data_IF_819616776419
#
_entry.id   IF_819616776419
#
_cell.length_a   1.000
_cell.length_b   1.000
_cell.length_c   1.000
_cell.angle_alpha   90.00
_cell.angle_beta   90.00
_cell.angle_gamma   90.00
#
_symmetry.space_group_name_H-M   'P 1'
#
loop_
_entity.id
_entity.type
_entity.pdbx_description
1 polymer ?
#
# COMPACT_ATOMS: atom_id res chain seq x y z
N UNK A 1 -27.58 -16.57 -11.43
CA UNK A 1 -28.14 -15.85 -10.13
C UNK A 1 -28.32 -14.49 -9.65
N UNK A 2 -29.55 -13.84 -9.73
CA UNK A 2 -29.58 -12.62 -9.99
C UNK A 2 -29.92 -11.72 -7.93
N UNK A 3 -28.58 -12.02 -8.26
CA UNK A 3 -28.15 -11.46 -6.61
C UNK A 3 -27.12 -10.46 -6.52
N UNK A 4 -27.72 -9.33 -5.78
CA UNK A 4 -26.64 -7.92 -5.68
C UNK A 4 -25.57 -8.18 -4.63
N UNK A 5 -24.32 -7.86 -5.89
CA UNK A 5 -22.94 -7.99 -4.97
C UNK A 5 -23.22 -6.77 -3.47
N UNK A 6 -22.81 -7.56 -2.15
CA UNK A 6 -22.28 -6.35 -1.23
C UNK A 6 -21.32 -6.35 -1.24
N UNK A 7 -20.35 -5.22 -1.43
CA UNK A 7 -18.86 -5.78 -0.71
C UNK A 7 -18.51 -4.37 0.25
N UNK A 8 -17.90 -5.26 1.33
CA UNK A 8 -17.70 -4.52 2.60
C UNK A 8 -16.22 -4.48 3.18
N UNK A 9 -15.54 -3.46 3.73
CA UNK A 9 -13.80 -3.48 3.85
C UNK A 9 -13.82 -2.03 4.10
N UNK A 10 -12.49 -1.81 4.76
CA UNK A 10 -11.93 -0.14 4.92
C UNK A 10 -10.81 -0.05 4.19
N UNK A 11 -10.43 -0.62 2.84
CA UNK A 11 -9.38 -0.12 1.93
C UNK A 11 -9.84 0.71 0.67
N UNK A 12 -10.07 1.99 0.79
CA UNK A 12 -11.05 2.69 0.35
C UNK A 12 -9.99 2.58 -1.79
N UNK A 13 -8.68 2.32 -1.14
CA UNK A 13 -7.81 1.80 -2.72
C UNK A 13 -8.08 0.97 -3.18
N UNK A 14 -8.98 0.19 -2.77
CA UNK A 14 -9.69 -1.32 -3.60
C UNK A 14 -10.89 -0.67 -3.94
N UNK A 15 -11.56 -0.38 -3.24
CA UNK A 15 -12.80 0.08 -4.17
C UNK A 15 -12.75 1.53 -5.07
N UNK A 16 -11.39 2.51 -4.68
CA UNK A 16 -11.66 3.06 -6.00
C UNK A 16 -11.26 2.46 -7.16
N UNK A 17 -9.92 1.41 -7.15
CA UNK A 17 -9.69 0.70 -8.26
C UNK A 17 -10.86 -0.11 -9.00
N UNK A 18 -11.90 -0.56 -7.56
CA UNK A 18 -13.03 -1.31 -8.59
C UNK A 18 -13.82 -0.38 -9.24
N UNK A 19 -13.86 1.17 -9.18
CA UNK A 19 -14.89 1.79 -9.60
C UNK A 19 -14.43 2.64 -10.62
N UNK A 20 -12.77 2.81 -10.67
CA UNK A 20 -12.42 3.85 -11.80
C UNK A 20 -11.69 2.91 -12.37
N UNK A 21 -11.49 1.85 -12.04
CA UNK A 21 -10.42 1.11 -12.64
C UNK A 21 -8.28 1.43 -12.43
N UNK A 22 -7.88 0.57 -12.75
CA UNK A 22 -6.66 0.90 -12.19
C UNK A 22 -5.67 1.18 -13.73
N UNK A 23 -4.77 2.46 -13.74
CA UNK A 23 -4.17 2.72 -14.79
C UNK A 23 -3.57 1.34 -15.25
N UNK A 24 -3.48 0.92 -16.52
CA UNK A 24 -2.09 -0.04 -17.30
C UNK A 24 -0.87 0.46 -16.95
N UNK A 25 -0.47 -0.19 -16.02
CA UNK A 25 1.22 0.06 -15.43
C UNK A 25 1.47 -1.32 -15.29
N UNK A 26 2.83 -1.25 -16.06
CA UNK A 26 3.58 -2.36 -16.06
C UNK A 26 4.16 -3.29 -15.10
N UNK A 27 3.85 -4.89 -14.71
CA UNK A 27 3.92 -5.06 -13.35
C UNK A 27 5.28 -5.37 -12.82
N UNK A 28 5.45 -5.08 -11.78
CA UNK A 28 6.75 -5.27 -11.14
C UNK A 28 7.50 -6.31 -11.24
N UNK A 29 8.48 -6.71 -11.62
CA UNK A 29 9.44 -8.23 -11.40
C UNK A 29 10.07 -7.94 -10.28
N UNK A 30 10.42 -9.04 -10.30
CA UNK A 30 11.70 -9.57 -9.19
C UNK A 30 12.85 -8.46 -9.21
N UNK A 31 13.21 -8.62 -10.21
CA UNK A 31 14.87 -7.81 -10.81
C UNK A 31 14.72 -6.26 -10.67
N UNK A 32 13.54 -5.95 -11.11
CA UNK A 32 13.39 -4.46 -10.71
C UNK A 32 13.08 -3.87 -9.75
N UNK A 33 12.29 -4.64 -8.77
CA UNK A 33 11.70 -4.54 -7.03
C UNK A 33 13.57 -4.23 -6.46
N UNK A 34 14.50 -5.64 -6.77
CA UNK A 34 15.57 -5.53 -6.33
C UNK A 34 16.57 -4.61 -6.64
N UNK A 35 16.67 -4.11 -7.61
CA UNK A 35 17.41 -3.08 -8.31
C UNK A 35 17.02 -1.34 -7.78
N UNK A 36 15.74 -1.49 -7.39
CA UNK A 36 15.22 0.08 -7.14
C UNK A 36 15.66 -0.16 -5.82
N UNK A 37 15.44 -1.02 -4.91
CA UNK A 37 15.49 -1.75 -3.31
C UNK A 37 16.96 -1.34 -3.18
N UNK A 38 17.72 -1.61 -3.78
CA UNK A 38 19.33 -1.30 -3.72
C UNK A 38 19.87 0.02 -3.94
N UNK A 39 18.99 0.53 -5.22
CA UNK A 39 18.72 1.97 -5.64
C UNK A 39 18.82 3.00 -4.03
N UNK A 40 17.77 2.61 -3.47
CA UNK A 40 17.17 3.77 -2.77
C UNK A 40 17.87 3.17 -1.55
N UNK A 41 18.42 2.07 -1.13
CA UNK A 41 19.02 2.29 0.09
C UNK A 41 20.91 3.43 -0.18
N UNK A 42 21.35 2.89 -1.18
CA UNK A 42 22.54 3.67 -1.92
C UNK A 42 22.80 5.26 -1.91
N UNK A 43 21.55 5.67 -2.43
CA UNK A 43 21.27 7.00 -2.87
C UNK A 43 20.45 7.73 -1.79
N UNK A 44 19.30 6.78 -1.02
CA UNK A 44 18.57 7.18 -0.07
C UNK A 44 17.04 8.15 -0.88
N UNK A 45 15.77 8.31 -0.28
CA UNK A 45 15.47 8.45 -1.15
C UNK A 45 14.85 10.03 -2.42
N UNK A 46 15.67 11.14 -1.29
CA UNK A 46 15.55 12.25 -1.26
C UNK A 46 16.17 12.52 -2.72
N UNK A 47 17.72 11.91 -3.25
CA UNK A 47 17.94 11.49 -4.28
C UNK A 47 17.49 11.31 -5.44
N UNK A 48 16.84 10.14 -5.30
CA UNK A 48 16.22 9.37 -6.19
C UNK A 48 14.57 10.39 -6.35
N UNK A 49 13.89 11.27 -6.02
CA UNK A 49 13.25 12.23 -6.26
C UNK A 49 14.02 13.19 -6.72
N UNK A 50 15.02 13.06 -6.75
CA UNK A 50 15.61 14.57 -7.98
C UNK A 50 15.67 13.99 -9.45
N UNK A 51 16.19 12.20 -9.46
CA UNK A 51 16.70 11.46 -10.44
C UNK A 51 14.55 11.67 -11.41
N UNK A 52 14.08 11.17 -9.97
CA UNK A 52 12.61 11.36 -10.54
C UNK A 52 12.06 12.76 -11.34
N UNK A 53 12.82 13.96 -10.44
CA UNK A 53 12.06 15.13 -11.15
C UNK A 53 12.96 15.32 -12.72
N UNK A 54 13.98 14.53 -12.59
CA UNK A 54 14.60 14.84 -14.35
C UNK A 54 13.37 14.24 -15.76
N UNK A 55 12.91 12.87 -14.97
CA UNK A 55 12.40 12.29 -15.71
C UNK A 55 10.73 12.67 -16.14
N UNK A 56 10.33 12.79 -15.03
CA UNK A 56 8.57 12.48 -15.33
C UNK A 56 8.83 14.08 -13.71
N UNK A 57 8.38 15.59 -14.31
CA UNK A 57 8.59 16.81 -13.59
C UNK A 57 7.34 16.71 -12.91
N UNK A 58 5.69 15.86 -13.47
CA UNK A 58 4.79 16.22 -13.34
C UNK A 58 4.15 15.38 -12.04
N UNK A 59 4.65 13.83 -11.94
CA UNK A 59 4.61 13.34 -10.88
C UNK A 59 5.68 13.66 -9.30
N UNK A 60 6.98 14.01 -9.82
CA UNK A 60 7.74 14.45 -8.94
C UNK A 60 7.18 15.47 -8.01
N UNK A 61 6.54 16.31 -8.71
CA UNK A 61 5.60 17.59 -8.03
C UNK A 61 4.65 17.09 -7.13
N UNK A 62 3.60 15.83 -7.82
CA UNK A 62 3.03 15.24 -7.17
C UNK A 62 3.03 14.44 -5.94
N UNK A 63 4.58 13.60 -5.88
CA UNK A 63 5.46 12.57 -5.15
C UNK A 63 6.11 13.66 -3.76
N UNK A 64 5.78 13.54 -2.32
CA UNK A 64 6.64 13.98 -1.55
C UNK A 64 8.14 12.91 -1.43
N UNK A 65 9.28 14.03 -1.46
CA UNK A 65 10.38 13.57 -1.58
C UNK A 65 10.94 12.19 -0.09
N UNK A 66 9.76 12.02 0.63
CA UNK A 66 10.08 11.00 1.80
C UNK A 66 9.19 9.85 1.29
N UNK A 67 8.14 10.04 0.54
CA UNK A 67 7.65 8.84 -0.35
C UNK A 67 8.18 7.63 -0.49
N UNK A 68 9.25 7.43 -0.38
CA UNK A 68 10.13 6.30 -0.77
C UNK A 68 9.43 5.21 -2.21
N UNK A 69 8.32 4.47 -1.45
CA UNK A 69 7.63 3.67 -2.22
C UNK A 69 7.30 4.41 -3.60
N UNK A 70 6.70 5.45 -3.62
CA UNK A 70 6.08 6.61 -4.69
C UNK A 70 6.88 6.38 -6.04
N UNK A 71 7.95 7.29 -5.21
CA UNK A 71 9.38 7.41 -6.41
C UNK A 71 9.75 6.17 -6.86
N UNK A 72 10.02 5.17 -5.97
CA UNK A 72 10.78 3.84 -6.69
C UNK A 72 9.79 3.32 -7.50
N UNK A 73 8.60 3.26 -7.28
CA UNK A 73 7.39 2.43 -8.69
C UNK A 73 7.09 3.81 -9.53
N UNK A 74 7.78 4.77 -9.68
CA UNK A 74 8.04 5.74 -10.69
C UNK A 74 8.91 5.67 -11.67
N UNK A 75 10.09 5.65 -10.78
CA UNK A 75 11.18 5.32 -11.78
C UNK A 75 11.00 3.95 -12.36
N UNK A 76 10.26 3.13 -11.55
CA UNK A 76 10.53 1.66 -11.72
C UNK A 76 9.46 1.46 -13.51
N UNK A 77 8.23 2.12 -13.11
CA UNK A 77 7.51 2.54 -14.44
C UNK A 77 8.15 2.90 -15.52
N UNK A 78 8.92 4.02 -15.41
CA UNK A 78 9.74 4.34 -16.52
C UNK A 78 11.26 3.56 -16.89
N UNK A 79 11.74 2.43 -16.11
CA UNK A 79 12.41 1.56 -16.29
C UNK A 79 12.20 0.87 -16.98
N UNK A 80 11.20 0.30 -17.02
CA UNK A 80 10.41 -1.23 -17.72
C UNK A 80 9.63 -1.09 -18.86
N UNK A 81 9.21 0.25 -18.57
CA UNK A 81 8.24 0.68 -20.18
C UNK A 81 8.82 1.89 -21.38
N UNK A 82 10.01 2.28 -20.76
CA UNK A 82 10.45 3.53 -21.41
C UNK A 82 9.30 4.60 -21.46
N UNK A 83 8.26 4.79 -20.79
CA UNK A 83 6.81 5.83 -20.63
C UNK A 83 7.02 6.63 -19.08
N UNK A 84 6.98 7.66 -18.94
CA UNK A 84 6.51 8.36 -17.58
C UNK A 84 5.23 7.93 -16.97
N UNK A 85 5.68 8.09 -15.64
CA UNK A 85 4.04 7.72 -14.64
C UNK A 85 2.99 8.39 -15.12
N UNK A 86 3.23 9.70 -14.90
CA UNK A 86 2.23 10.94 -15.68
C UNK A 86 1.70 10.30 -17.06
N UNK A 87 2.79 9.82 -18.22
CA UNK A 87 1.85 9.47 -19.76
C UNK A 87 1.20 8.24 -19.24
N UNK A 88 1.38 7.44 -18.58
CA UNK A 88 0.54 6.12 -18.05
C UNK A 88 -0.65 6.32 -17.27
N UNK A 89 -1.20 7.22 -16.37
CA UNK A 89 -1.49 7.75 -15.60
C UNK A 89 -2.77 8.41 -16.09
N UNK A 90 -3.66 7.81 -16.54
CA UNK A 90 -4.92 8.56 -17.43
C UNK A 90 -5.98 7.45 -17.74
N UNK A 91 -5.61 6.41 -18.16
CA UNK A 91 -6.33 5.38 -18.81
C UNK A 91 -6.98 4.32 -17.76
N UNK A 92 -7.72 4.77 -17.42
CA UNK A 92 -8.64 4.62 -16.19
C UNK A 92 -9.72 4.45 -17.05
N UNK A 93 -11.04 3.02 -17.06
CA UNK A 93 -11.48 2.30 -17.53
C UNK A 93 -12.23 1.50 -16.39
N UNK A 94 -13.99 1.60 -15.78
CA UNK A 94 -14.41 1.39 -14.78
C UNK A 94 -14.57 -0.01 -15.36
N UNK A 95 -14.82 -1.30 -14.35
CA UNK A 95 -15.11 -2.53 -14.87
C UNK A 95 -16.20 -2.81 -14.41
N UNK A 96 -16.95 -1.93 -13.58
CA UNK A 96 -18.51 -1.91 -13.15
C UNK A 96 -19.07 -1.06 -14.08
N UNK A 97 -20.35 -1.61 -15.03
CA UNK A 97 -21.01 -0.61 -15.65
C UNK A 97 -22.74 -0.24 -14.99
N UNK A 98 -22.52 -0.95 -13.80
CA UNK A 98 -24.14 -0.99 -12.78
C UNK A 98 -23.70 0.17 -12.03
N UNK A 99 -24.79 0.75 -11.56
CA UNK A 99 -25.15 1.89 -10.83
C UNK A 99 -24.48 1.28 -8.99
N UNK A 100 -23.47 2.21 -8.79
CA UNK A 100 -22.67 1.28 -7.30
C UNK A 100 -23.10 2.16 -6.23
N UNK A 101 -23.91 1.78 -4.97
CA UNK A 101 -24.84 2.70 -4.41
C UNK A 101 -23.34 2.45 -2.91
N UNK A 102 -23.07 3.72 -2.68
CA UNK A 102 -22.19 3.55 -1.54
C UNK A 102 -22.71 4.02 -0.33
N UNK A 103 -22.00 3.19 0.77
CA UNK A 103 -22.88 3.73 2.69
C UNK A 103 -21.58 3.72 3.34
N UNK A 104 -21.52 4.52 3.94
CA UNK A 104 -20.12 5.40 4.67
C UNK A 104 -20.28 5.38 5.99
N UNK A 105 -20.03 4.02 7.26
CA UNK A 105 -20.34 4.91 8.16
C UNK A 105 -18.96 5.36 8.77
N UNK A 106 -19.30 6.50 9.77
CA UNK A 106 -18.28 7.38 10.11
C UNK A 106 -18.91 7.99 11.18
N UNK A 107 -18.41 7.03 12.39
CA UNK A 107 -18.60 7.55 13.50
C UNK A 107 -18.41 8.70 14.40
N UNK A 108 -18.35 9.24 15.34
CA UNK A 108 -17.87 10.73 16.13
C UNK A 108 -16.16 9.95 16.26
N UNK A 109 -15.20 11.07 16.22
CA UNK A 109 -13.68 10.47 16.13
C UNK A 109 -13.28 10.43 17.57
N UNK A 110 -13.98 10.40 18.63
CA UNK A 110 -13.49 10.24 20.08
C UNK A 110 -14.24 8.99 20.43
N UNK A 111 -15.08 8.54 19.73
CA UNK A 111 -16.35 7.13 20.11
C UNK A 111 -15.32 6.20 19.29
N UNK A 112 -14.67 6.72 18.42
CA UNK A 112 -13.92 5.62 17.53
C UNK A 112 -12.09 5.07 18.02
N UNK A 113 -11.82 6.02 18.32
CA UNK A 113 -10.66 5.99 19.15
C UNK A 113 -10.75 5.43 20.20
N UNK A 114 -11.98 5.31 20.96
CA UNK A 114 -12.59 4.28 21.99
C UNK A 114 -12.57 3.10 21.64
N UNK A 115 -13.21 2.69 20.43
CA UNK A 115 -13.57 1.49 20.23
C UNK A 115 -12.15 0.83 19.57
N UNK A 116 -11.44 1.71 19.08
CA UNK A 116 -10.13 1.28 18.44
C UNK A 116 -9.29 0.54 19.63
N UNK A 117 -9.24 1.43 20.87
CA UNK A 117 -8.66 0.76 22.03
C UNK A 117 -9.11 -0.32 22.66
N UNK A 118 -10.49 -0.11 22.89
CA UNK A 118 -10.75 -1.50 23.46
C UNK A 118 -11.14 -2.70 22.75
N UNK A 119 -11.13 -2.51 21.58
CA UNK A 119 -10.54 -3.17 20.41
C UNK A 119 -8.91 -4.37 20.60
N UNK A 120 -8.33 -3.22 20.42
CA UNK A 120 -6.99 -3.97 20.77
C UNK A 120 -6.69 -4.66 21.71
N UNK A 121 -6.86 -3.99 23.31
CA UNK A 121 -6.79 -4.49 24.50
C UNK A 121 -7.69 -5.71 24.19
N UNK A 122 -8.91 -6.17 24.15
CA UNK A 122 -9.30 -7.29 23.44
C UNK A 122 -8.77 -8.47 22.64
N UNK A 123 -7.78 -8.03 21.65
CA UNK A 123 -6.80 -8.91 20.63
C UNK A 123 -6.12 -9.43 21.44
N UNK A 124 -5.23 -8.63 22.36
CA UNK A 124 -4.23 -8.41 23.16
C UNK A 124 -4.43 -9.87 24.86
N UNK A 125 -5.36 -9.77 25.04
CA UNK A 125 -6.39 -10.87 26.00
C UNK A 125 -6.47 -12.42 25.14
N UNK A 126 -7.18 -12.43 23.80
CA UNK A 126 -6.95 -12.90 23.26
C UNK A 126 -5.96 -13.76 22.55
N UNK A 127 -4.42 -13.61 22.94
CA UNK A 127 -3.57 -14.10 22.62
C UNK A 127 -2.62 -13.62 21.22
N UNK A 128 -3.12 -12.25 21.00
CA UNK A 128 -2.35 -11.42 19.54
C UNK A 128 -0.71 -11.64 19.29
N UNK A 129 -0.55 -11.43 20.35
CA UNK A 129 1.07 -11.89 20.82
C UNK A 129 1.68 -12.89 20.36
N UNK A 130 0.94 -14.65 20.65
CA UNK A 130 0.93 -15.78 20.53
C UNK A 130 1.16 -15.66 19.15
N UNK A 131 0.02 -15.08 18.69
CA UNK A 131 -0.11 -15.30 16.93
C UNK A 131 1.13 -15.04 16.77
N UNK A 132 1.97 -14.12 16.64
CA UNK A 132 2.49 -12.87 15.56
C UNK A 132 3.43 -13.65 16.37
N UNK A 133 4.35 -14.67 17.42
CA UNK A 133 5.47 -15.18 17.80
C UNK A 133 5.26 -16.29 16.85
N UNK A 134 4.24 -16.73 16.27
CA UNK A 134 3.89 -17.94 15.68
C UNK A 134 4.70 -17.74 14.29
N UNK A 135 4.18 -16.36 13.81
CA UNK A 135 4.64 -15.88 12.42
C UNK A 135 5.88 -15.57 12.20
N UNK A 136 6.28 -15.12 13.90
CA UNK A 136 8.20 -14.73 13.76
C UNK A 136 8.63 -15.73 13.38
N UNK A 137 8.30 -16.82 13.84
CA UNK A 137 9.31 -18.47 14.03
C UNK A 137 9.10 -19.06 12.49
N UNK A 138 8.30 -18.26 11.33
CA UNK A 138 8.52 -18.83 9.73
C UNK A 138 9.41 -17.82 9.41
N UNK A 139 10.48 -18.77 8.94
CA UNK A 139 11.67 -18.44 8.12
C UNK A 139 11.59 -17.66 6.89
N UNK A 140 10.12 -18.34 6.33
CA UNK A 140 10.10 -17.33 5.19
C UNK A 140 9.02 -16.19 5.33
N UNK A 141 8.99 -15.46 6.49
CA UNK A 141 8.55 -14.40 6.57
C UNK A 141 9.47 -13.15 7.21
N UNK A 142 9.24 -12.12 6.80
CA UNK A 142 10.12 -11.11 7.12
C UNK A 142 9.38 -9.79 7.05
N UNK A 143 10.23 -8.65 7.86
CA UNK A 143 9.46 -7.55 8.35
C UNK A 143 8.78 -6.53 6.66
N UNK A 144 9.62 -7.02 5.73
CA UNK A 144 9.45 -6.14 4.50
C UNK A 144 8.02 -6.75 3.75
N UNK A 145 7.34 -7.60 4.36
CA UNK A 145 6.25 -8.32 3.68
C UNK A 145 4.98 -7.55 3.82
N UNK A 146 4.28 -7.34 3.17
CA UNK A 146 3.06 -6.57 3.79
C UNK A 146 2.02 -6.94 4.32
N UNK A 147 2.25 -8.32 4.95
CA UNK A 147 1.30 -8.85 6.20
C UNK A 147 1.49 -8.77 7.28
N UNK A 148 3.09 -8.07 7.16
CA UNK A 148 3.91 -8.06 8.27
C UNK A 148 3.52 -6.57 8.72
N UNK A 149 4.22 -5.89 7.86
CA UNK A 149 3.37 -4.43 7.96
C UNK A 149 2.12 -4.04 8.48
N UNK A 150 1.15 -4.48 8.45
CA UNK A 150 -0.31 -4.47 9.01
C UNK A 150 -0.07 -3.80 10.39
N UNK A 151 -0.92 -3.20 10.89
CA UNK A 151 -1.28 -2.29 11.60
C UNK A 151 -1.60 -3.49 13.31
N UNK A 152 -0.55 -3.65 14.10
CA UNK A 152 -0.65 -4.16 15.09
C UNK A 152 0.81 -5.36 15.26
N UNK A 153 0.87 -5.82 13.51
CA UNK A 153 1.81 -6.91 13.70
C UNK A 153 3.39 -6.77 13.69
N UNK A 154 3.22 -4.97 12.50
CA UNK A 154 4.52 -4.25 12.92
C UNK A 154 5.20 -4.59 13.92
N UNK A 155 4.32 -3.53 14.89
CA UNK A 155 4.69 -3.50 16.47
C UNK A 155 4.98 -4.60 17.16
N UNK A 156 4.38 -5.51 16.99
CA UNK A 156 4.57 -6.95 17.80
C UNK A 156 5.58 -7.38 17.21
N UNK A 157 6.24 -7.49 15.74
CA UNK A 157 7.36 -8.09 15.23
C UNK A 157 8.60 -7.10 15.99
N UNK A 158 8.41 -5.97 15.49
CA UNK A 158 9.31 -4.95 16.52
C UNK A 158 9.57 -5.19 17.61
N UNK A 159 8.79 -5.73 18.23
CA UNK A 159 8.62 -5.82 20.34
C UNK A 159 9.39 -7.41 20.49
N UNK A 160 9.05 -8.10 19.18
CA UNK A 160 9.79 -9.81 19.43
C UNK A 160 11.52 -10.07 19.03
N UNK A 161 11.56 -8.78 18.30
CA UNK A 161 12.76 -8.29 17.93
C UNK A 161 13.86 -7.79 19.13
N UNK A 162 13.30 -7.31 19.96
CA UNK A 162 14.27 -6.25 21.34
C UNK A 162 14.38 -4.95 20.86
#
# INVERSE_FOLDING_TARGET
NNQTPILVGGTSFYFNALEYGLSALPESTSESREKFSKLLQRNGSTKLHGMLKDIDPSAANRIHPNDSQRITRALEVFDISGKTLSELQGSKKSIINNPIIKIIIMPDRGLLHKRIEKRFLTMMDDGFINEVEGLFKNPKLNENLPSIRCVGYRQAWEYLKG
#
